data_IF_445968544178
#
_entry.id   IF_445968544178
#
_cell.length_a   1.000
_cell.length_b   1.000
_cell.length_c   1.000
_cell.angle_alpha   90.00
_cell.angle_beta   90.00
_cell.angle_gamma   90.00
#
_symmetry.space_group_name_H-M   'P 1'
#
loop_
_entity.id
_entity.type
_entity.pdbx_description
1 polymer ?
#
# COMPACT_ATOMS: atom_id res chain seq x y z
N UNK A 1 -36.91 30.35 -33.52
CA UNK A 1 -36.71 31.21 -34.87
C UNK A 1 -35.04 31.35 -34.91
N UNK A 2 -34.23 31.27 -36.02
CA UNK A 2 -32.70 31.55 -36.11
C UNK A 2 -33.11 33.00 -35.91
N UNK A 3 -31.77 33.56 -35.30
CA UNK A 3 -31.17 34.51 -35.45
C UNK A 3 -30.39 35.00 -36.69
N UNK A 4 -31.01 36.29 -37.13
CA UNK A 4 -30.70 36.61 -38.83
C UNK A 4 -29.04 37.09 -38.46
N UNK A 5 -28.99 37.42 -37.22
CA UNK A 5 -27.58 38.08 -37.24
C UNK A 5 -26.04 36.59 -36.89
N UNK A 6 -27.07 35.33 -36.94
CA UNK A 6 -26.11 34.26 -36.86
C UNK A 6 -25.91 33.65 -38.33
N UNK A 7 -24.70 33.54 -38.90
CA UNK A 7 -24.51 32.37 -39.85
C UNK A 7 -24.78 30.92 -39.22
N UNK A 8 -25.26 30.18 -40.14
CA UNK A 8 -25.25 28.87 -40.33
C UNK A 8 -24.22 28.04 -39.86
N UNK A 9 -23.86 27.16 -38.76
CA UNK A 9 -22.51 26.64 -38.45
C UNK A 9 -22.50 25.37 -39.32
N UNK A 10 -22.16 24.87 -40.19
CA UNK A 10 -21.51 23.49 -40.72
C UNK A 10 -20.48 22.59 -40.14
N UNK A 11 -20.79 21.89 -39.40
CA UNK A 11 -20.26 20.40 -38.76
C UNK A 11 -20.03 19.48 -39.67
N UNK A 12 -18.87 19.40 -40.19
CA UNK A 12 -18.41 17.99 -41.00
C UNK A 12 -18.38 17.02 -40.20
N UNK A 13 -18.67 15.60 -40.84
CA UNK A 13 -18.41 14.58 -40.10
C UNK A 13 -16.63 14.39 -39.74
N UNK A 14 -16.15 14.88 -40.97
CA UNK A 14 -14.50 14.89 -40.86
C UNK A 14 -13.71 15.94 -39.64
N UNK A 15 -15.19 16.61 -39.12
CA UNK A 15 -14.56 17.60 -37.75
C UNK A 15 -14.90 17.25 -36.50
N UNK A 16 -15.78 16.45 -36.93
CA UNK A 16 -16.47 15.43 -35.46
C UNK A 16 -15.58 14.13 -35.30
N UNK A 17 -15.23 13.29 -36.23
CA UNK A 17 -14.27 12.62 -36.43
C UNK A 17 -12.54 13.44 -35.78
N UNK A 18 -12.33 13.99 -35.93
CA UNK A 18 -11.21 14.56 -35.76
C UNK A 18 -10.84 14.94 -34.32
N UNK A 19 -12.20 16.18 -33.48
CA UNK A 19 -12.58 16.01 -32.31
C UNK A 19 -12.26 14.77 -31.43
N UNK A 20 -12.95 13.92 -32.08
CA UNK A 20 -12.89 12.60 -31.06
C UNK A 20 -12.05 11.61 -31.30
N UNK A 21 -11.18 11.59 -32.03
CA UNK A 21 -9.91 11.16 -32.27
C UNK A 21 -9.16 12.01 -30.94
N UNK A 22 -9.31 13.32 -31.15
CA UNK A 22 -8.36 14.30 -29.95
C UNK A 22 -9.19 13.92 -28.26
N UNK A 23 -10.38 13.45 -28.42
CA UNK A 23 -10.30 13.10 -26.57
C UNK A 23 -9.58 12.45 -26.51
N UNK A 24 -8.99 13.19 -24.90
CA UNK A 24 -8.80 11.79 -23.69
C UNK A 24 -9.60 10.90 -23.37
N UNK A 25 -9.40 10.23 -22.75
CA UNK A 25 -9.99 8.43 -22.50
C UNK A 25 -11.32 9.29 -21.37
N UNK A 26 -12.64 8.91 -21.78
CA UNK A 26 -13.67 9.49 -21.05
C UNK A 26 -13.32 8.68 -19.55
N UNK A 27 -13.77 9.60 -18.52
CA UNK A 27 -14.10 8.88 -16.85
C UNK A 27 -14.18 7.72 -16.75
N UNK A 28 -15.50 7.82 -17.35
CA UNK A 28 -16.46 5.79 -17.30
C UNK A 28 -15.61 4.84 -18.38
N UNK A 29 -14.76 5.48 -19.05
CA UNK A 29 -13.86 4.45 -20.13
C UNK A 29 -12.83 3.90 -19.32
N UNK A 30 -12.38 4.74 -18.78
CA UNK A 30 -10.79 4.64 -18.09
C UNK A 30 -11.05 3.94 -16.49
N UNK A 31 -12.38 3.81 -15.85
CA UNK A 31 -12.57 3.39 -15.09
C UNK A 31 -13.07 1.94 -15.19
N UNK A 32 -13.34 1.51 -16.03
CA UNK A 32 -14.12 0.16 -16.84
C UNK A 32 -12.36 -0.15 -17.27
N UNK A 33 -11.74 0.22 -17.99
CA UNK A 33 -10.33 -0.09 -18.47
C UNK A 33 -9.44 -0.57 -16.92
N UNK A 34 -9.53 0.25 -15.50
CA UNK A 34 -9.06 0.29 -14.58
C UNK A 34 -9.44 -1.25 -13.96
N UNK A 35 -10.63 -1.27 -14.10
CA UNK A 35 -11.41 -2.99 -13.56
C UNK A 35 -11.02 -3.84 -14.06
N UNK A 36 -10.96 -3.91 -15.71
CA UNK A 36 -10.49 -4.85 -16.54
C UNK A 36 -9.21 -5.21 -16.88
N UNK A 37 -8.45 -4.35 -16.70
CA UNK A 37 -6.78 -4.77 -16.69
C UNK A 37 -6.26 -4.87 -15.67
N UNK A 38 -6.64 -4.32 -14.57
CA UNK A 38 -6.03 -4.57 -13.25
C UNK A 38 -6.87 -5.16 -12.65
N UNK A 39 -7.93 -5.77 -12.39
CA UNK A 39 -8.91 -6.63 -11.65
C UNK A 39 -9.26 -5.33 -10.36
N UNK A 40 -9.21 -4.25 -10.72
CA UNK A 40 -9.78 -3.43 -9.51
C UNK A 40 -11.76 -3.18 -8.92
N UNK A 41 -11.76 -3.00 -7.64
CA UNK A 41 -12.97 -3.16 -7.32
C UNK A 41 -13.47 -1.99 -7.86
N UNK A 42 -15.06 -1.65 -7.90
CA UNK A 42 -15.75 -0.49 -8.85
C UNK A 42 -15.07 0.95 -7.62
N UNK A 43 -15.13 0.67 -6.44
CA UNK A 43 -14.49 1.91 -5.43
C UNK A 43 -12.96 2.21 -5.83
N UNK A 44 -12.23 1.28 -6.01
CA UNK A 44 -11.10 1.60 -6.28
C UNK A 44 -10.52 2.04 -7.53
N UNK A 45 -11.53 1.56 -8.80
CA UNK A 45 -11.31 2.29 -9.96
C UNK A 45 -11.91 3.97 -9.83
N UNK A 46 -13.20 3.94 -9.38
CA UNK A 46 -13.40 5.59 -8.97
C UNK A 46 -12.68 6.24 -8.18
N UNK A 47 -12.00 5.80 -7.21
CA UNK A 47 -11.12 7.08 -6.68
C UNK A 47 -9.88 6.81 -7.59
N UNK A 48 -9.13 5.89 -8.05
CA UNK A 48 -7.54 5.91 -9.14
C UNK A 48 -8.35 6.69 -10.24
N UNK A 49 -9.50 6.97 -10.55
CA UNK A 49 -9.79 7.47 -11.92
C UNK A 49 -10.47 8.79 -11.56
N UNK A 50 -10.44 9.36 -10.39
CA UNK A 50 -10.31 10.78 -9.98
C UNK A 50 -10.06 11.71 -11.08
N UNK A 51 -8.65 11.58 -10.98
CA UNK A 51 -8.18 12.26 -12.44
C UNK A 51 -6.89 11.83 -13.25
N UNK A 52 -6.60 12.08 -14.09
CA UNK A 52 -5.45 11.41 -15.40
C UNK A 52 -4.10 11.37 -14.52
N UNK A 53 -3.64 12.26 -13.26
CA UNK A 53 -2.64 12.35 -12.97
C UNK A 53 -2.43 11.11 -11.92
N UNK A 54 -3.39 10.96 -11.37
CA UNK A 54 -3.73 9.71 -10.66
C UNK A 54 -3.92 8.31 -11.20
N UNK A 55 -4.44 8.50 -12.29
CA UNK A 55 -4.16 6.92 -13.24
C UNK A 55 -3.06 6.77 -13.97
N UNK A 56 -1.87 7.69 -14.51
CA UNK A 56 -1.05 7.59 -14.88
C UNK A 56 -0.01 6.84 -13.37
N UNK A 57 0.25 8.05 -12.41
CA UNK A 57 1.18 7.57 -11.62
C UNK A 57 0.25 5.97 -10.52
N UNK A 58 -0.73 5.89 -10.31
CA UNK A 58 -0.84 4.37 -10.46
C UNK A 58 -0.36 3.07 -11.41
N UNK A 59 -0.86 3.47 -12.81
CA UNK A 59 -0.22 2.29 -13.85
C UNK A 59 0.97 2.83 -13.76
N UNK A 60 2.42 3.20 -13.46
CA UNK A 60 3.17 3.57 -13.65
C UNK A 60 4.02 2.71 -12.35
N UNK A 61 3.17 3.06 -11.23
CA UNK A 61 3.77 1.69 -9.77
C UNK A 61 3.22 0.68 -9.90
N UNK A 62 2.26 0.40 -10.47
CA UNK A 62 1.67 -1.28 -10.92
C UNK A 62 2.54 -2.10 -11.87
N UNK A 63 3.17 -0.85 -12.86
CA UNK A 63 4.34 -1.64 -13.59
C UNK A 63 5.20 -1.75 -13.19
N UNK A 64 5.62 -0.80 -12.32
CA UNK A 64 6.98 -0.84 -12.19
C UNK A 64 7.06 -1.86 -10.77
N UNK A 65 6.01 -2.26 -9.60
CA UNK A 65 6.22 -3.13 -8.66
C UNK A 65 5.88 -4.70 -8.87
N UNK A 66 4.78 -4.53 -10.09
CA UNK A 66 4.26 -6.10 -10.91
C UNK A 66 3.33 -6.31 -9.89
N UNK A 67 2.85 -5.46 -8.82
CA UNK A 67 1.63 -5.54 -8.00
C UNK A 67 0.66 -4.85 -8.25
N UNK A 68 -0.63 -4.55 -8.99
CA UNK A 68 -1.57 -3.95 -9.30
C UNK A 68 -2.19 -3.65 -7.87
N UNK A 69 -2.38 -4.80 -7.30
CA UNK A 69 -3.30 -4.18 -5.94
C UNK A 69 -2.81 -4.00 -4.69
N UNK A 70 -1.43 -4.35 -4.62
CA UNK A 70 -0.83 -3.37 -4.06
C UNK A 70 -0.05 -2.22 -4.26
N UNK A 71 -0.51 -1.43 -5.02
CA UNK A 71 -0.14 -0.43 -5.53
C UNK A 71 -1.16 0.78 -5.43
N UNK A 72 -2.52 -0.23 -6.04
CA UNK A 72 -3.84 0.30 -6.00
C UNK A 72 -4.24 0.74 -3.98
N UNK A 73 -3.91 -0.43 -3.18
CA UNK A 73 -3.87 0.01 -1.73
C UNK A 73 -3.37 0.42 -1.32
N UNK A 74 -2.03 1.25 -1.57
CA UNK A 74 -1.26 1.90 -1.42
C UNK A 74 -1.54 3.72 -1.37
N UNK A 75 -2.02 3.44 -3.11
CA UNK A 75 -2.36 5.03 -3.82
C UNK A 75 -3.74 5.19 -3.10
N UNK A 76 -4.97 4.51 -2.97
CA UNK A 76 -6.38 4.79 -2.62
C UNK A 76 -6.54 5.06 -1.36
N UNK A 77 -5.35 4.23 -0.22
CA UNK A 77 -5.58 4.33 0.90
C UNK A 77 -4.58 5.19 2.00
N UNK A 78 -2.89 5.21 2.03
CA UNK A 78 -2.14 6.45 1.99
C UNK A 78 -1.51 7.17 1.58
N UNK A 79 -1.31 7.44 0.08
CA UNK A 79 -1.50 8.50 -0.66
C UNK A 79 -2.72 9.20 -1.08
N UNK A 80 -3.67 8.81 -1.08
CA UNK A 80 -4.94 9.77 -1.36
C UNK A 80 -5.26 10.35 0.03
N UNK A 81 -5.41 9.56 0.84
CA UNK A 81 -5.43 10.20 2.21
C UNK A 81 -4.56 11.61 2.83
N UNK A 82 -3.05 11.56 2.41
CA UNK A 82 -2.06 12.64 2.64
C UNK A 82 -2.66 13.57 1.54
N UNK A 83 -2.72 13.48 0.53
CA UNK A 83 -3.23 14.72 -0.42
C UNK A 83 -4.42 15.16 0.12
N UNK A 84 -5.36 14.46 0.17
CA UNK A 84 -6.88 15.37 1.24
C UNK A 84 -6.43 15.83 2.33
N UNK A 85 -5.61 15.67 3.14
CA UNK A 85 -5.38 15.86 4.23
C UNK A 85 -4.26 17.32 4.16
N UNK A 86 -3.27 17.52 3.21
CA UNK A 86 -2.54 18.71 2.50
C UNK A 86 -3.29 19.28 1.46
N UNK A 87 -4.63 19.32 1.25
CA UNK A 87 -4.09 19.86 -0.16
C UNK A 87 -3.97 19.64 -1.45
N UNK A 88 -3.35 19.14 -1.63
CA UNK A 88 -2.29 18.65 -2.61
C UNK A 88 -2.50 17.29 -3.38
N UNK A 89 -1.90 17.34 -4.53
CA UNK A 89 -2.12 16.59 -5.87
C UNK A 89 -0.88 15.26 -5.88
N UNK A 90 -0.85 14.45 -6.78
CA UNK A 90 -0.38 13.56 -6.75
C UNK A 90 1.12 14.27 -7.47
N UNK A 91 0.84 15.19 -7.68
CA UNK A 91 2.02 15.74 -8.68
C UNK A 91 3.09 16.25 -7.47
N UNK A 92 2.27 17.12 -7.02
CA UNK A 92 2.91 18.07 -5.70
C UNK A 92 3.58 16.55 -4.58
N UNK A 93 2.92 16.21 -4.77
CA UNK A 93 3.21 15.00 -3.30
C UNK A 93 4.79 14.62 -2.98
N UNK A 94 5.76 14.79 -3.87
CA UNK A 94 7.39 14.81 -3.98
C UNK A 94 7.46 12.99 -3.78
N UNK A 95 6.65 12.12 -4.39
CA UNK A 95 6.71 10.54 -4.33
C UNK A 95 6.91 9.80 -5.83
N UNK A 96 7.43 9.73 -6.00
CA UNK A 96 7.47 8.94 -7.15
C UNK A 96 6.92 7.17 -7.62
N UNK A 97 6.44 7.59 -8.69
CA UNK A 97 6.07 6.23 -8.37
C UNK A 97 6.86 4.83 -8.77
N UNK A 98 7.98 4.95 -8.72
CA UNK A 98 8.54 3.99 -8.70
C UNK A 98 9.53 3.78 -7.44
N UNK A 99 9.38 4.98 -7.06
CA UNK A 99 9.94 4.83 -5.20
C UNK A 99 9.21 4.23 -4.41
N UNK A 100 7.42 4.86 -5.07
CA UNK A 100 6.72 3.44 -4.40
C UNK A 100 6.69 1.88 -4.48
N UNK A 101 6.84 1.53 -6.15
CA UNK A 101 7.19 0.37 -6.32
C UNK A 101 8.41 -0.11 -4.68
N UNK A 102 9.12 0.71 -5.12
CA UNK A 102 9.87 -0.29 -4.35
C UNK A 102 9.53 -0.01 -2.99
N UNK A 103 9.30 0.61 -2.34
CA UNK A 103 8.17 0.43 -0.85
C UNK A 103 7.63 -0.49 -0.93
N UNK A 104 7.08 -1.12 -2.21
CA UNK A 104 5.80 -2.13 -2.02
C UNK A 104 6.70 -3.66 -1.82
N UNK A 105 7.77 -3.25 -2.96
CA UNK A 105 8.93 -4.68 -3.10
C UNK A 105 9.47 -5.01 -1.25
N UNK A 106 9.84 -3.80 -0.83
CA UNK A 106 10.19 -4.35 0.16
C UNK A 106 9.46 -5.13 1.24
N UNK A 107 7.98 -4.32 1.67
CA UNK A 107 7.11 -5.24 2.19
C UNK A 107 6.62 -6.83 1.31
N UNK A 108 6.99 -6.87 0.45
CA UNK A 108 6.54 -8.65 -0.12
C UNK A 108 7.90 -9.44 -0.19
N UNK A 109 8.92 -8.97 -0.31
CA UNK A 109 10.18 -9.52 0.37
C UNK A 109 10.26 -9.71 2.04
N UNK A 110 9.26 -8.94 2.46
CA UNK A 110 9.41 -9.00 4.68
C UNK A 110 10.65 -8.36 4.93
N UNK A 111 11.26 -7.46 3.79
CA UNK A 111 12.25 -6.87 4.46
C UNK A 111 11.93 -5.41 5.54
N UNK A 112 10.55 -4.83 5.41
CA UNK A 112 10.01 -3.93 6.16
C UNK A 112 8.42 -4.81 6.13
N UNK A 113 7.84 -4.53 7.43
CA UNK A 113 6.75 -4.40 7.88
C UNK A 113 5.59 -4.11 7.21
N UNK A 114 4.41 -4.42 7.34
CA UNK A 114 3.47 -3.53 6.59
C UNK A 114 3.13 -2.30 7.82
N UNK A 115 3.56 -2.04 8.80
CA UNK A 115 3.16 -1.27 9.98
C UNK A 115 4.67 0.25 9.77
N UNK A 116 5.18 -0.58 9.68
CA UNK A 116 7.00 0.15 9.17
C UNK A 116 6.52 0.80 7.76
N UNK A 117 6.47 0.22 7.02
CA UNK A 117 6.25 0.85 5.81
C UNK A 117 5.29 1.81 5.60
N UNK A 118 4.56 2.21 6.06
CA UNK A 118 3.66 3.33 6.49
C UNK A 118 4.52 4.21 7.45
N UNK A 119 5.37 4.18 7.98
CA UNK A 119 5.96 5.24 8.50
C UNK A 119 7.49 5.98 7.54
N UNK A 120 7.63 4.56 6.72
CA UNK A 120 8.24 4.96 5.97
C UNK A 120 8.02 5.48 4.49
N UNK A 121 6.42 5.38 3.74
CA UNK A 121 5.49 6.33 3.49
C UNK A 121 5.69 7.77 4.04
N UNK A 122 5.48 7.47 5.12
CA UNK A 122 5.51 8.81 5.92
C UNK A 122 6.55 9.76 5.70
N UNK A 123 7.44 9.52 5.72
CA UNK A 123 8.64 10.04 5.36
C UNK A 123 9.08 9.94 4.44
N UNK A 124 8.87 9.28 3.20
CA UNK A 124 9.14 9.53 1.95
C UNK A 124 8.37 11.02 0.78
N UNK A 125 6.71 10.87 1.57
CA UNK A 125 6.01 11.75 1.16
C UNK A 125 6.61 12.77 1.10
N UNK A 126 6.68 14.09 0.33
CA UNK A 126 7.13 15.50 0.71
C UNK A 126 9.03 15.57 0.15
N UNK A 127 9.33 14.69 0.77
CA UNK A 127 10.78 14.15 0.54
C UNK A 127 11.86 13.86 0.02
N UNK A 128 11.50 13.51 -1.28
CA UNK A 128 11.99 12.68 -2.45
C UNK A 128 13.04 11.61 -1.75
N UNK A 129 13.23 11.16 -0.44
CA UNK A 129 13.80 9.82 -0.29
C UNK A 129 13.30 9.15 -1.06
N UNK A 130 14.41 8.13 -0.87
CA UNK A 130 14.43 6.58 -1.15
C UNK A 130 13.64 5.77 0.24
N UNK A 131 12.79 4.91 -0.20
CA UNK A 131 12.58 3.67 0.54
C UNK A 131 13.44 3.09 2.01
N UNK A 132 14.53 2.82 0.68
CA UNK A 132 15.74 1.75 1.10
C UNK A 132 16.83 2.47 1.83
N UNK A 133 17.16 3.95 1.75
CA UNK A 133 17.98 4.52 2.82
C UNK A 133 16.94 4.82 3.92
N UNK A 134 15.89 5.56 4.34
CA UNK A 134 14.95 5.58 5.31
C UNK A 134 15.06 4.41 6.29
N UNK A 135 14.49 2.85 5.61
CA UNK A 135 14.94 1.74 6.23
C UNK A 135 16.05 1.91 6.85
N UNK A 136 17.51 1.92 5.95
CA UNK A 136 18.92 1.46 6.64
C UNK A 136 18.86 2.13 7.67
N UNK A 137 18.72 3.79 7.19
CA UNK A 137 19.21 4.73 8.33
C UNK A 137 18.46 5.10 9.48
N UNK A 138 17.47 4.12 10.00
CA UNK A 138 16.29 4.36 10.89
C UNK A 138 16.56 2.96 11.81
N UNK A 139 16.88 2.05 10.88
CA UNK A 139 17.07 0.59 11.43
C UNK A 139 15.32 0.29 11.13
N UNK A 140 14.61 0.29 10.26
CA UNK A 140 13.02 -0.26 9.94
C UNK A 140 13.18 -1.34 9.14
N UNK A 141 14.49 -2.29 9.25
CA UNK A 141 14.41 -3.64 8.50
C UNK A 141 13.72 -4.43 9.87
N UNK A 142 12.88 -5.36 8.75
CA UNK A 142 12.09 -6.17 9.80
C UNK A 142 13.06 -7.61 10.30
N UNK A 143 13.16 -7.92 11.28
CA UNK A 143 14.21 -8.95 11.96
C UNK A 143 13.51 -10.39 11.49
N UNK A 144 14.56 -10.59 10.54
CA UNK A 144 14.65 -11.88 9.68
C UNK A 144 15.42 -12.91 10.39
N UNK A 145 16.00 -12.64 11.13
CA UNK A 145 16.75 -13.67 12.02
C UNK A 145 15.82 -14.49 13.10
N UNK A 146 15.69 -15.69 12.20
CA UNK A 146 15.08 -16.44 13.22
C UNK A 146 15.71 -17.05 14.50
N UNK A 147 16.81 -16.72 14.97
CA UNK A 147 17.52 -17.29 16.37
C UNK A 147 17.12 -15.76 17.50
N UNK A 148 17.75 -14.43 16.39
CA UNK A 148 17.34 -13.58 17.43
C UNK A 148 15.97 -13.31 17.55
N UNK A 149 14.61 -13.61 16.97
CA UNK A 149 13.35 -13.89 16.80
C UNK A 149 13.05 -15.18 18.06
N UNK A 150 13.44 -16.04 18.10
CA UNK A 150 13.66 -17.17 19.02
C UNK A 150 13.62 -16.83 20.54
N UNK A 151 15.32 -16.21 20.38
CA UNK A 151 15.09 -15.41 21.79
C UNK A 151 14.22 -14.49 22.43
N UNK A 152 13.98 -13.87 21.77
CA UNK A 152 12.69 -12.72 22.17
C UNK A 152 11.53 -13.54 22.19
N UNK A 153 11.22 -14.36 21.22
CA UNK A 153 9.69 -15.65 21.83
C UNK A 153 9.87 -15.95 22.84
N UNK A 154 10.99 -16.69 22.89
CA UNK A 154 11.60 -17.24 24.42
C UNK A 154 11.62 -16.14 26.15
N UNK A 155 11.88 -15.12 25.85
CA UNK A 155 11.82 -14.29 26.75
C UNK A 155 10.20 -14.19 27.07
N UNK A 156 9.61 -13.73 26.33
CA UNK A 156 8.18 -13.33 26.21
C UNK A 156 7.26 -14.18 26.71
N UNK A 157 7.60 -15.24 26.48
CA UNK A 157 7.42 -17.09 26.73
C UNK A 157 7.54 -16.92 28.32
N UNK A 158 8.91 -16.70 28.57
CA UNK A 158 9.10 -16.75 30.18
C UNK A 158 8.04 -15.66 30.87
N UNK A 159 8.19 -14.40 30.52
CA UNK A 159 7.50 -13.71 31.04
C UNK A 159 6.12 -13.53 31.51
N UNK A 160 5.23 -14.33 30.66
CA UNK A 160 3.81 -14.62 30.52
C UNK A 160 3.23 -15.92 30.98
N UNK A 161 3.70 -16.35 32.14
CA UNK A 161 3.34 -17.60 32.36
C UNK A 161 1.86 -18.21 32.23
N UNK A 162 0.77 -16.73 32.83
CA UNK A 162 -0.10 -16.78 32.76
C UNK A 162 -0.84 -17.14 31.67
N UNK A 163 -0.60 -16.34 31.05
CA UNK A 163 -0.88 -16.32 29.41
C UNK A 163 -0.70 -18.28 28.86
N UNK A 164 1.07 -18.58 28.78
CA UNK A 164 1.01 -19.99 27.90
C UNK A 164 0.12 -20.62 28.86
N UNK A 165 -0.38 -20.56 30.16
CA UNK A 165 -1.21 -21.65 31.13
C UNK A 165 -2.54 -21.49 30.55
N UNK A 166 -3.21 -20.65 30.13
CA UNK A 166 -4.27 -20.39 29.47
C UNK A 166 -4.05 -21.05 27.90
N UNK A 167 -3.48 -20.83 26.87
CA UNK A 167 -3.17 -20.93 25.86
C UNK A 167 -3.28 -22.69 26.09
N UNK A 168 -2.35 -23.50 27.10
CA UNK A 168 -2.46 -24.66 26.93
C UNK A 168 -3.47 -25.24 27.65
N UNK A 169 -4.31 -24.50 28.51
CA UNK A 169 -5.34 -24.45 28.50
C UNK A 169 -6.62 -24.75 27.77
N UNK A 170 -6.24 -24.77 26.45
CA UNK A 170 -6.93 -24.05 24.93
C UNK A 170 -7.44 -23.37 24.46
N UNK A 171 -7.26 -21.91 25.31
CA UNK A 171 -7.79 -20.45 24.86
C UNK A 171 -6.78 -20.56 23.29
N UNK A 172 -7.08 -20.34 22.19
CA UNK A 172 -6.64 -19.90 21.18
C UNK A 172 -6.14 -18.39 21.59
N UNK A 173 -7.47 -17.82 21.82
CA UNK A 173 -7.08 -15.77 22.15
C UNK A 173 -5.32 -15.90 22.60
N UNK A 174 -5.64 -16.54 24.10
CA UNK A 174 -3.75 -16.47 24.46
C UNK A 174 -2.70 -16.07 23.05
N UNK A 175 -2.55 -16.99 22.34
CA UNK A 175 -1.78 -17.00 21.09
C UNK A 175 -1.56 -15.28 20.68
N UNK A 176 -2.81 -14.95 20.46
CA UNK A 176 -3.06 -13.64 19.93
C UNK A 176 -2.16 -12.46 20.73
N UNK A 177 -2.26 -12.50 21.73
CA UNK A 177 -2.02 -11.74 22.84
C UNK A 177 -0.33 -11.91 23.14
N UNK A 178 0.31 -13.06 23.45
CA UNK A 178 1.50 -13.39 23.00
C UNK A 178 2.28 -12.90 21.78
N UNK A 179 1.75 -13.18 20.70
CA UNK A 179 1.97 -12.43 19.67
C UNK A 179 2.00 -10.99 19.03
N UNK A 180 1.17 -10.74 20.41
CA UNK A 180 1.12 -8.72 20.72
C UNK A 180 2.39 -8.25 21.19
N UNK A 181 2.68 -9.03 22.55
CA UNK A 181 4.04 -8.89 23.22
C UNK A 181 5.26 -9.69 22.68
N UNK A 182 5.47 -9.79 21.82
CA UNK A 182 6.53 -10.09 20.62
C UNK A 182 6.45 -8.70 19.79
N UNK A 183 5.66 -8.52 19.34
CA UNK A 183 5.74 -7.26 18.34
C UNK A 183 5.77 -5.91 19.11
N UNK A 184 5.34 -6.30 20.16
CA UNK A 184 5.87 -4.69 21.37
C UNK A 184 7.55 -4.59 21.89
N UNK A 185 7.42 -5.88 21.98
CA UNK A 185 9.06 -6.49 22.17
C UNK A 185 10.43 -6.15 21.20
N UNK A 186 9.72 -6.19 19.87
CA UNK A 186 10.03 -5.87 19.01
C UNK A 186 10.10 -4.58 17.41
N UNK A 187 9.03 -3.63 18.81
CA UNK A 187 8.69 -2.61 17.93
C UNK A 187 8.18 -2.61 16.50
N UNK A 188 7.54 -3.49 16.97
CA UNK A 188 6.31 -3.46 15.67
C UNK A 188 7.45 -4.49 14.54
N UNK A 189 8.97 -4.81 14.41
CA UNK A 189 9.75 -4.90 13.16
C UNK A 189 9.59 -6.68 12.98
N UNK A 190 9.36 -7.60 14.03
CA UNK A 190 9.21 -8.86 14.23
C UNK A 190 8.28 -9.01 12.64
N UNK A 191 8.58 -10.48 11.76
CA UNK A 191 7.28 -11.15 10.98
C UNK A 191 5.77 -11.61 11.91
N UNK A 192 4.85 -11.17 11.76
CA UNK A 192 3.70 -11.78 12.57
C UNK A 192 3.42 -13.08 12.27
N UNK A 193 4.20 -13.15 11.25
CA UNK A 193 3.46 -15.08 10.76
C UNK A 193 4.71 -15.84 11.34
N UNK A 194 5.92 -15.58 11.08
CA UNK A 194 7.30 -16.33 11.92
C UNK A 194 6.92 -16.25 13.09
N UNK A 195 6.68 -14.72 14.30
CA UNK A 195 6.24 -14.97 15.48
C UNK A 195 5.58 -15.93 15.98
N UNK A 196 4.46 -16.11 15.12
CA UNK A 196 3.21 -17.11 15.31
C UNK A 196 3.54 -18.91 14.89
N UNK A 197 4.41 -18.89 14.20
CA UNK A 197 5.27 -20.26 13.70
C UNK A 197 6.05 -20.46 15.31
N UNK A 198 6.70 -19.61 15.43
CA UNK A 198 7.88 -19.75 17.16
C UNK A 198 6.91 -19.82 17.90
N UNK A 199 6.65 -18.84 18.14
CA UNK A 199 5.61 -19.30 19.81
C UNK A 199 4.73 -20.33 19.58
N UNK A 200 3.60 -20.89 18.05
CA UNK A 200 3.43 -22.58 18.42
C UNK A 200 4.21 -23.74 18.54
N UNK A 201 5.63 -23.54 18.35
CA UNK A 201 6.45 -24.65 18.68
C UNK A 201 7.54 -24.16 20.32
N UNK A 202 7.62 -23.12 20.55
CA UNK A 202 7.84 -22.82 22.19
C UNK A 202 7.05 -23.58 23.05
N UNK A 203 5.32 -23.14 22.56
CA UNK A 203 4.56 -23.43 23.41
C UNK A 203 4.26 -24.85 23.36
N UNK A 204 4.35 -25.81 22.40
CA UNK A 204 4.09 -27.20 22.23
C UNK A 204 5.08 -28.60 22.59
N UNK A 205 6.51 -27.40 23.00
CA UNK A 205 8.25 -28.47 22.85
C UNK A 205 8.19 -28.55 24.66
N UNK A 206 6.86 -27.89 25.24
CA UNK A 206 6.60 -28.36 27.20
C UNK A 206 6.00 -28.71 27.17
#
# INVERSE_FOLDING_TARGET
>A
FPDPDLPSVEVSDAWVEAVRDSLPELPEACKQRLRDDYGLSPNAAAQIGESADLVRFFEETAKASGNPKAACHWIAGELTRRLKADGETVVSAGVAPAALAKLIGLVEIGTVSASAAKDVFGRMYGSNREAEEIVRTEGLSQIGDQDELAEVVAGVVAEQPEAVARFRGGNAGSLGFLVGQVMRATGGRANPRLVNELLQRALADD
#
